data_IF_110274334893
#
_entry.id   IF_110274334893
#
_cell.length_a   1.000
_cell.length_b   1.000
_cell.length_c   1.000
_cell.angle_alpha   90.00
_cell.angle_beta   90.00
_cell.angle_gamma   90.00
#
_symmetry.space_group_name_H-M   'P 1'
#
loop_
_entity.id
_entity.type
_entity.pdbx_description
1 polymer ?
#
# COMPACT_ATOMS: atom_id res chain seq x y z
N UNK A 1 18.45 -38.86 -25.74
CA UNK A 1 17.24 -37.53 -25.78
C UNK A 1 16.71 -37.15 -24.42
N UNK A 2 16.99 -36.64 -23.93
CA UNK A 2 16.97 -36.75 -22.40
C UNK A 2 15.29 -36.06 -22.00
N UNK A 3 14.52 -36.41 -21.71
CA UNK A 3 12.96 -36.09 -21.69
C UNK A 3 12.77 -34.30 -21.08
N UNK A 4 13.22 -33.39 -21.74
CA UNK A 4 12.67 -32.13 -21.18
C UNK A 4 11.37 -32.06 -20.49
N UNK A 5 10.60 -32.83 -20.70
CA UNK A 5 9.30 -32.81 -19.60
C UNK A 5 9.35 -33.43 -18.48
N UNK A 6 10.71 -33.86 -18.28
CA UNK A 6 11.20 -34.78 -16.68
C UNK A 6 11.54 -33.79 -15.95
N UNK A 7 12.34 -32.47 -16.42
CA UNK A 7 12.90 -31.26 -15.76
C UNK A 7 12.05 -30.21 -15.40
N UNK A 8 11.19 -30.31 -16.08
CA UNK A 8 9.83 -29.05 -15.97
C UNK A 8 9.14 -29.89 -15.21
N UNK A 9 8.35 -30.62 -14.46
CA UNK A 9 7.99 -31.39 -13.98
C UNK A 9 8.86 -31.15 -12.14
N UNK A 10 10.25 -31.43 -12.10
CA UNK A 10 10.55 -31.07 -11.15
C UNK A 10 10.65 -29.77 -10.33
N UNK A 11 11.16 -29.09 -11.51
CA UNK A 11 11.31 -27.52 -10.99
C UNK A 11 10.28 -27.05 -10.40
N UNK A 12 9.20 -27.42 -10.76
CA UNK A 12 7.67 -26.80 -10.23
C UNK A 12 7.05 -27.69 -8.84
N UNK A 13 7.95 -28.49 -8.84
CA UNK A 13 7.15 -29.62 -7.73
C UNK A 13 8.73 -29.03 -6.42
N UNK A 14 9.72 -28.65 -6.49
CA UNK A 14 11.02 -27.91 -5.76
C UNK A 14 10.34 -26.93 -5.40
N UNK A 15 9.89 -25.89 -5.89
CA UNK A 15 9.40 -24.74 -5.95
C UNK A 15 8.16 -24.43 -4.76
N UNK A 16 7.30 -25.32 -5.25
CA UNK A 16 5.73 -25.51 -4.47
C UNK A 16 6.11 -26.16 -2.84
N UNK A 17 6.68 -27.41 -2.75
CA UNK A 17 7.60 -27.81 -1.69
C UNK A 17 7.81 -26.95 -0.94
N UNK A 18 9.46 -25.66 -1.10
CA UNK A 18 9.96 -24.85 -0.73
C UNK A 18 8.53 -24.19 0.03
N UNK A 19 7.86 -23.51 -1.01
CA UNK A 19 7.18 -22.39 -0.35
C UNK A 19 5.74 -23.47 0.52
N UNK A 20 5.40 -24.41 0.25
CA UNK A 20 4.78 -25.14 1.43
C UNK A 20 5.29 -25.31 2.31
N UNK A 21 6.52 -25.36 2.89
CA UNK A 21 7.15 -25.24 4.35
C UNK A 21 7.11 -24.50 5.07
N UNK A 22 7.63 -23.54 4.17
CA UNK A 22 7.35 -21.58 4.87
C UNK A 22 6.05 -21.49 5.41
N UNK A 23 5.14 -21.84 4.54
CA UNK A 23 3.35 -21.94 4.88
C UNK A 23 3.15 -22.67 6.20
N UNK A 24 3.35 -23.64 6.46
CA UNK A 24 3.39 -24.53 7.21
C UNK A 24 4.30 -24.03 8.63
N UNK A 25 5.06 -24.02 8.66
CA UNK A 25 6.19 -23.08 9.64
C UNK A 25 5.86 -20.91 10.22
N UNK A 26 4.85 -21.27 9.16
CA UNK A 26 3.91 -19.58 9.55
C UNK A 26 2.51 -20.17 10.25
N UNK A 27 2.15 -21.14 10.19
CA UNK A 27 0.90 -21.64 10.55
C UNK A 27 1.04 -21.84 12.57
N UNK A 28 2.27 -22.57 11.82
CA UNK A 28 2.42 -22.96 13.40
C UNK A 28 2.92 -21.70 14.57
N UNK A 29 3.43 -20.54 13.90
CA UNK A 29 3.79 -19.10 14.46
C UNK A 29 2.84 -18.53 15.01
N UNK A 30 1.52 -18.70 13.94
CA UNK A 30 0.00 -18.29 13.92
C UNK A 30 -0.75 -18.75 14.95
N UNK A 31 -0.98 -19.78 15.31
CA UNK A 31 -1.05 -20.62 16.04
C UNK A 31 -0.48 -20.91 17.62
N UNK A 32 0.13 -20.17 17.48
CA UNK A 32 1.20 -19.73 18.87
C UNK A 32 0.45 -18.35 18.93
N UNK A 33 0.07 -17.36 18.06
CA UNK A 33 0.21 -15.92 18.86
C UNK A 33 -1.38 -15.42 19.46
N UNK A 34 -1.75 -15.36 20.59
CA UNK A 34 -2.98 -14.77 21.30
C UNK A 34 -3.35 -13.63 20.55
N UNK A 35 -3.32 -13.09 20.02
CA UNK A 35 -3.97 -11.93 19.13
C UNK A 35 -3.15 -11.69 17.75
N UNK A 36 -4.59 -12.31 16.67
CA UNK A 36 -4.03 -12.24 15.23
C UNK A 36 -4.02 -10.51 14.66
N UNK A 37 -4.99 -9.77 15.13
CA UNK A 37 -4.91 -8.49 15.52
C UNK A 37 -2.91 -7.54 15.09
N UNK A 38 -2.23 -8.17 15.92
CA UNK A 38 -1.18 -7.60 16.28
C UNK A 38 0.43 -7.87 15.52
N UNK A 39 -0.02 -9.33 14.53
CA UNK A 39 0.93 -9.76 14.14
C UNK A 39 1.35 -8.81 12.60
N UNK A 40 2.34 -8.55 12.45
CA UNK A 40 2.62 -8.08 11.03
C UNK A 40 2.72 -8.96 10.06
N UNK A 41 1.69 -8.88 9.04
CA UNK A 41 1.89 -9.81 8.19
C UNK A 41 2.95 -9.35 7.32
N UNK A 42 3.53 -8.12 6.96
CA UNK A 42 5.12 -8.36 6.75
C UNK A 42 5.90 -9.58 7.34
N UNK A 43 6.33 -9.22 8.15
CA UNK A 43 6.79 -10.07 9.57
C UNK A 43 6.96 -11.88 8.74
N UNK A 44 6.07 -11.95 8.64
CA UNK A 44 5.93 -13.44 8.84
C UNK A 44 5.64 -13.89 7.00
N UNK A 45 5.58 -12.89 6.47
CA UNK A 45 5.31 -13.51 4.89
C UNK A 45 6.52 -13.70 3.93
N UNK A 46 6.61 -14.77 3.40
CA UNK A 46 7.66 -15.77 3.11
C UNK A 46 8.56 -14.59 1.81
N UNK A 47 9.56 -14.33 2.03
CA UNK A 47 10.44 -14.45 0.84
C UNK A 47 11.33 -15.12 0.42
N UNK A 48 11.12 -15.52 -0.88
CA UNK A 48 12.03 -16.22 -2.08
C UNK A 48 12.85 -15.37 -2.93
N UNK A 49 13.61 -15.58 -2.79
CA UNK A 49 15.33 -14.87 -3.92
C UNK A 49 15.50 -16.18 -5.06
N UNK A 50 14.83 -15.56 -6.27
CA UNK A 50 14.93 -16.41 -6.97
C UNK A 50 16.89 -15.85 -7.66
N UNK A 51 17.58 -16.60 -7.89
CA UNK A 51 19.04 -15.99 -8.59
C UNK A 51 19.37 -16.72 -9.72
N UNK A 52 19.63 -16.11 -10.82
CA UNK A 52 20.57 -16.39 -11.89
C UNK A 52 21.78 -17.05 -11.67
N UNK A 53 22.20 -18.69 -11.69
CA UNK A 53 23.18 -19.04 -10.83
C UNK A 53 24.54 -18.99 -11.98
N UNK A 54 23.77 -18.68 -13.23
CA UNK A 54 24.86 -18.43 -14.13
C UNK A 54 25.60 -17.02 -14.25
N UNK A 55 24.79 -16.27 -13.68
CA UNK A 55 25.22 -14.82 -13.91
C UNK A 55 25.61 -14.37 -12.45
N UNK A 56 25.08 -15.06 -11.12
CA UNK A 56 25.92 -15.28 -9.81
C UNK A 56 27.27 -15.61 -9.77
N UNK A 57 27.79 -16.64 -10.61
CA UNK A 57 29.02 -17.37 -10.88
C UNK A 57 29.81 -16.46 -11.39
N UNK A 58 29.53 -15.57 -12.55
CA UNK A 58 30.46 -14.61 -13.39
C UNK A 58 30.59 -13.44 -12.58
N UNK A 59 29.52 -12.53 -11.37
CA UNK A 59 29.63 -11.66 -10.86
C UNK A 59 29.11 -12.27 -9.32
N UNK A 60 29.78 -12.62 -8.08
CA UNK A 60 29.55 -12.81 -7.04
C UNK A 60 29.09 -11.33 -5.90
N UNK A 61 28.87 -10.39 -6.31
CA UNK A 61 27.97 -8.85 -6.05
C UNK A 61 27.12 -8.97 -6.76
N UNK A 62 26.96 -9.53 -7.72
CA UNK A 62 25.33 -9.35 -8.88
C UNK A 62 23.96 -9.07 -7.67
N UNK A 63 23.96 -8.79 -6.34
CA UNK A 63 23.15 -8.73 -5.69
C UNK A 63 23.71 -7.29 -4.59
N UNK A 64 22.72 -5.91 -4.91
CA UNK A 64 23.55 -5.55 -3.44
C UNK A 64 23.40 -5.76 -2.46
N UNK A 65 24.60 -5.11 -1.56
CA UNK A 65 24.52 -5.61 -0.32
C UNK A 65 23.31 -5.07 0.59
N UNK A 66 22.72 -4.15 0.34
CA UNK A 66 21.75 -3.61 0.96
C UNK A 66 19.98 -4.80 1.00
N UNK A 67 19.94 -5.31 -0.16
CA UNK A 67 19.06 -6.08 -0.51
C UNK A 67 19.66 -7.58 0.15
N UNK A 68 20.83 -7.97 -0.01
CA UNK A 68 21.10 -9.19 0.66
C UNK A 68 21.10 -9.28 2.19
N UNK A 69 21.17 -7.52 3.11
CA UNK A 69 21.51 -7.66 4.30
C UNK A 69 20.13 -7.70 4.70
N UNK A 70 19.04 -6.70 3.98
CA UNK A 70 17.79 -6.92 4.37
C UNK A 70 16.83 -8.16 3.87
N UNK A 71 17.37 -8.93 3.07
CA UNK A 71 17.01 -9.84 2.95
C UNK A 71 17.04 -11.37 3.92
N UNK A 72 18.55 -11.23 4.50
CA UNK A 72 18.88 -11.99 5.61
C UNK A 72 17.89 -11.50 6.97
N UNK A 73 17.74 -10.59 7.18
CA UNK A 73 17.01 -10.01 8.40
C UNK A 73 15.57 -10.99 9.00
N UNK A 74 14.92 -11.36 7.48
CA UNK A 74 13.69 -11.92 7.03
C UNK A 74 13.11 -13.37 7.88
N UNK A 75 12.25 -13.20 8.80
CA UNK A 75 12.62 -14.49 9.55
C UNK A 75 11.82 -16.11 8.51
N UNK A 76 11.10 -15.54 7.63
CA UNK A 76 10.53 -16.69 6.60
C UNK A 76 11.14 -16.29 5.19
N UNK A 77 12.47 -16.85 4.67
CA UNK A 77 12.84 -16.46 3.58
C UNK A 77 13.86 -18.06 3.16
N UNK A 78 13.26 -18.15 1.70
CA UNK A 78 14.26 -19.23 0.64
C UNK A 78 15.08 -18.40 -0.53
N UNK A 79 16.00 -18.80 -0.47
CA UNK A 79 16.83 -18.37 -1.98
C UNK A 79 17.08 -19.72 -2.30
N UNK A 80 16.81 -19.68 -3.56
CA UNK A 80 16.91 -20.69 -5.16
C UNK A 80 17.74 -20.20 -6.31
N UNK A 81 18.87 -20.64 -6.25
CA UNK A 81 19.64 -20.48 -7.64
C UNK A 81 19.03 -21.23 -8.69
N UNK A 82 18.98 -20.78 -9.82
CA UNK A 82 17.94 -21.44 -10.81
C UNK A 82 18.60 -20.74 -12.22
N UNK A 83 18.56 -21.55 -13.44
CA UNK A 83 19.01 -21.34 -14.33
C UNK A 83 17.80 -20.77 -15.35
N UNK A 84 18.18 -19.72 -15.95
CA UNK A 84 17.08 -19.25 -17.07
C UNK A 84 15.94 -20.07 -17.43
N UNK A 85 16.63 -21.36 -18.26
CA UNK A 85 15.53 -21.89 -18.55
C UNK A 85 14.53 -23.14 -17.59
N UNK A 86 15.28 -22.73 -16.67
CA UNK A 86 14.14 -23.73 -15.73
C UNK A 86 13.31 -22.24 -15.50
N UNK A 87 13.66 -21.52 -14.85
CA UNK A 87 12.92 -19.56 -14.38
C UNK A 87 11.94 -19.82 -15.68
N UNK A 88 11.94 -19.68 -16.66
CA UNK A 88 10.82 -19.50 -17.70
C UNK A 88 9.85 -20.57 -17.93
N UNK A 89 10.08 -22.07 -17.27
CA UNK A 89 9.43 -23.04 -17.29
C UNK A 89 8.28 -23.06 -16.06
N UNK A 90 8.65 -22.56 -14.97
CA UNK A 90 8.14 -21.92 -13.63
C UNK A 90 6.68 -21.13 -14.00
N UNK A 91 5.47 -21.95 -13.82
CA UNK A 91 4.03 -21.69 -14.23
C UNK A 91 3.55 -20.37 -12.86
N UNK A 92 4.04 -20.68 -11.69
CA UNK A 92 3.54 -19.81 -10.90
C UNK A 92 4.50 -18.59 -10.36
N UNK A 93 5.43 -18.37 -11.29
CA UNK A 93 6.32 -17.29 -11.29
C UNK A 93 6.12 -15.86 -12.10
N UNK A 94 5.76 -14.96 -11.43
CA UNK A 94 4.63 -13.63 -12.64
C UNK A 94 5.67 -13.28 -13.61
N UNK A 95 5.23 -13.13 -14.94
CA UNK A 95 5.94 -12.78 -15.81
C UNK A 95 7.07 -11.41 -15.66
N UNK A 96 7.04 -10.67 -14.81
CA UNK A 96 7.85 -9.29 -14.68
C UNK A 96 8.92 -9.60 -13.75
N UNK A 97 8.76 -11.06 -12.53
CA UNK A 97 9.74 -11.57 -12.18
C UNK A 97 10.79 -11.99 -12.79
N UNK A 98 10.27 -12.83 -13.83
CA UNK A 98 10.83 -13.50 -14.58
C UNK A 98 11.94 -12.60 -15.39
N UNK A 99 11.31 -11.50 -15.85
CA UNK A 99 12.01 -10.56 -16.75
C UNK A 99 13.08 -9.79 -15.69
N UNK A 100 12.83 -9.87 -14.30
CA UNK A 100 14.10 -8.98 -13.84
C UNK A 100 14.35 -9.89 -13.28
N UNK A 101 14.92 -10.81 -13.29
CA UNK A 101 15.35 -12.13 -12.84
C UNK A 101 16.89 -12.21 -14.07
N UNK A 102 15.92 -11.79 -15.27
CA UNK A 102 17.01 -11.75 -16.62
C UNK A 102 17.49 -10.63 -16.64
N UNK A 103 17.08 -9.66 -16.26
CA UNK A 103 17.72 -8.32 -16.69
C UNK A 103 18.74 -7.96 -15.48
N UNK A 104 18.58 -8.12 -14.49
CA UNK A 104 19.19 -8.20 -12.65
C UNK A 104 20.04 -9.30 -12.41
N UNK A 105 19.78 -10.15 -12.92
CA UNK A 105 20.33 -11.12 -12.32
C UNK A 105 19.53 -12.29 -11.12
N UNK A 106 18.67 -11.06 -10.56
CA UNK A 106 18.14 -11.56 -9.08
C UNK A 106 16.92 -10.98 -9.07
N UNK A 107 15.81 -11.75 -8.48
CA UNK A 107 14.71 -11.02 -8.47
C UNK A 107 14.24 -12.10 -7.05
N UNK A 108 13.02 -10.97 -6.56
CA UNK A 108 12.85 -11.48 -5.06
C UNK A 108 11.43 -11.12 -5.23
N UNK A 109 10.14 -12.61 -4.98
CA UNK A 109 8.82 -12.40 -4.29
C UNK A 109 8.63 -12.33 -3.14
N UNK A 110 7.67 -11.83 -2.57
CA UNK A 110 6.73 -12.20 -1.27
C UNK A 110 5.69 -13.04 -1.64
N UNK A 111 5.37 -14.37 -1.02
CA UNK A 111 4.24 -14.92 -0.95
C UNK A 111 3.23 -13.97 0.33
N UNK A 112 2.51 -13.37 0.03
CA UNK A 112 2.02 -12.65 1.06
C UNK A 112 0.91 -13.92 1.63
N UNK A 113 1.02 -14.19 2.88
CA UNK A 113 0.25 -14.84 3.50
C UNK A 113 -1.30 -14.77 3.84
N UNK A 114 -2.18 -15.06 2.79
CA UNK A 114 -3.46 -14.56 2.83
C UNK A 114 -4.05 -15.07 4.01
N UNK A 115 -4.54 -14.25 5.13
CA UNK A 115 -5.15 -15.15 6.34
C UNK A 115 -6.82 -15.52 5.48
N UNK A 116 -6.97 -17.01 4.96
CA UNK A 116 -7.81 -17.48 4.94
C UNK A 116 -8.91 -17.74 5.52
N UNK A 117 -9.52 -16.84 7.14
CA UNK A 117 -9.89 -17.02 7.92
C UNK A 117 -10.79 -15.46 8.00
N UNK A 118 -12.32 -15.80 8.24
CA UNK A 118 -12.86 -15.11 9.03
C UNK A 118 -13.89 -13.90 8.05
N UNK A 119 -13.72 -13.80 6.61
CA UNK A 119 -15.00 -13.17 5.93
C UNK A 119 -15.90 -13.54 5.97
N UNK A 120 -16.95 -14.04 7.17
CA UNK A 120 -18.43 -14.52 7.37
C UNK A 120 -19.39 -13.04 6.60
N UNK A 121 -20.12 -14.16 5.86
CA UNK A 121 -20.81 -13.57 4.63
C UNK A 121 -21.59 -12.50 5.23
N UNK A 122 -21.41 -11.32 4.49
CA UNK A 122 -21.92 -9.90 4.65
C UNK A 122 -21.75 -8.99 3.66
N UNK A 123 -22.68 -8.11 3.03
CA UNK A 123 -23.03 -7.09 1.68
C UNK A 123 -22.01 -5.83 2.22
N UNK A 124 -21.45 -6.41 3.48
CA UNK A 124 -20.47 -5.13 4.02
C UNK A 124 -18.80 -5.05 4.71
N UNK A 125 -18.31 -5.89 4.32
CA UNK A 125 -17.56 -6.65 5.27
C UNK A 125 -16.55 -6.29 4.37
N UNK A 126 -15.18 -4.97 4.46
CA UNK A 126 -14.71 -4.86 4.22
C UNK A 126 -13.08 -5.29 5.05
N UNK A 127 -12.10 -5.34 4.50
CA UNK A 127 -10.99 -5.90 5.62
C UNK A 127 -10.32 -4.94 6.01
N UNK A 128 -9.82 -5.30 7.10
CA UNK A 128 -9.40 -4.37 8.26
C UNK A 128 -8.52 -3.31 7.86
N UNK A 129 -7.49 -3.62 6.92
CA UNK A 129 -6.56 -2.36 6.20
C UNK A 129 -7.37 -1.63 5.45
N UNK A 130 -8.21 -1.95 4.28
CA UNK A 130 -9.14 -0.87 3.50
C UNK A 130 -10.12 -0.26 4.05
N UNK A 131 -10.75 -0.61 5.49
CA UNK A 131 -11.48 0.27 6.23
C UNK A 131 -10.47 1.02 7.21
N UNK A 132 -9.23 0.91 7.27
CA UNK A 132 -8.57 2.04 8.06
C UNK A 132 -7.57 2.78 6.87
N UNK A 133 -7.60 2.54 5.80
CA UNK A 133 -6.85 3.40 5.05
C UNK A 133 -8.49 4.50 4.65
N UNK A 134 -9.73 3.83 4.77
CA UNK A 134 -10.71 4.80 3.92
C UNK A 134 -11.18 5.94 4.80
N UNK A 135 -11.23 5.01 6.54
CA UNK A 135 -11.43 5.86 7.96
C UNK A 135 -10.30 7.06 7.93
N UNK A 136 -8.77 7.07 7.54
CA UNK A 136 -8.08 7.50 7.40
C UNK A 136 -7.97 8.61 6.50
N UNK A 137 -8.51 8.09 4.69
CA UNK A 137 -8.64 9.34 4.09
C UNK A 137 -10.26 10.20 4.19
N UNK A 138 -11.10 9.83 5.30
CA UNK A 138 -12.46 10.73 5.51
C UNK A 138 -11.77 11.70 6.39
N UNK A 139 -11.16 11.34 7.79
CA UNK A 139 -10.77 11.71 8.52
C UNK A 139 -9.65 13.31 8.35
N UNK A 140 -9.08 12.67 7.32
CA UNK A 140 -7.51 13.47 6.99
C UNK A 140 -8.79 14.84 6.11
N UNK A 141 -9.66 14.49 5.22
CA UNK A 141 -10.51 15.28 4.33
C UNK A 141 -11.44 16.29 5.21
N UNK A 142 -11.88 15.90 6.35
CA UNK A 142 -12.38 16.40 7.26
C UNK A 142 -11.67 17.49 7.75
N UNK A 143 -10.13 16.98 7.91
CA UNK A 143 -9.16 17.81 9.16
C UNK A 143 -8.44 19.06 8.30
N UNK A 144 -8.31 18.36 6.82
CA UNK A 144 -7.39 19.32 6.11
C UNK A 144 -8.08 20.28 4.85
N UNK A 145 -9.28 19.94 4.72
CA UNK A 145 -10.04 20.83 3.69
C UNK A 145 -10.05 21.86 3.84
N UNK A 146 -10.65 22.48 5.64
CA UNK A 146 -10.49 23.63 5.89
C UNK A 146 -9.29 24.54 5.37
N UNK A 147 -8.17 23.89 6.20
CA UNK A 147 -6.97 24.78 5.65
C UNK A 147 -6.22 24.79 4.73
N UNK A 148 -6.73 23.81 3.96
CA UNK A 148 -5.99 24.02 2.46
C UNK A 148 -7.12 25.39 1.77
N UNK A 149 -8.48 25.48 2.11
CA UNK A 149 -8.85 26.47 1.68
C UNK A 149 -8.80 27.54 2.02
N UNK A 150 -8.28 27.80 3.27
CA UNK A 150 -7.86 29.14 4.15
C UNK A 150 -6.55 29.42 3.74
N UNK A 151 -5.31 28.36 2.99
CA UNK A 151 -4.33 28.51 2.70
C UNK A 151 -4.22 29.32 1.00
N UNK A 152 -5.51 28.52 0.31
CA UNK A 152 -5.59 29.01 -1.01
C UNK A 152 -6.16 30.91 -0.90
N UNK A 153 -7.09 31.04 0.22
CA UNK A 153 -7.07 32.02 0.35
C UNK A 153 -6.21 33.49 0.52
N UNK A 154 -5.49 32.55 1.53
CA UNK A 154 -4.57 33.79 2.02
C UNK A 154 -3.51 34.19 0.56
N UNK A 155 -3.86 33.21 -0.48
CA UNK A 155 -2.37 33.72 -1.80
C UNK A 155 -3.50 34.99 -2.40
N UNK A 156 -2.31 35.16 -3.00
CA UNK A 156 -2.63 36.87 -4.12
C UNK A 156 -3.44 36.14 -5.00
N UNK A 157 -4.54 36.94 -6.02
CA UNK A 157 -5.17 36.53 -7.17
C UNK A 157 -3.81 35.88 -8.24
N UNK A 158 -2.53 36.56 -8.52
CA UNK A 158 -2.00 36.56 -9.40
C UNK A 158 -1.55 34.95 -9.12
N UNK A 159 -1.10 34.62 -8.05
CA UNK A 159 -0.39 34.31 -7.22
C UNK A 159 -1.05 32.50 -7.15
N UNK A 160 -2.84 33.02 -7.22
CA UNK A 160 -3.70 31.32 -7.53
C UNK A 160 -3.73 31.52 -9.26
N UNK A 161 -3.53 32.49 -9.93
CA UNK A 161 -3.57 31.92 -11.48
C UNK A 161 -2.57 31.69 -12.18
N UNK A 162 -1.23 31.99 -11.67
CA UNK A 162 0.22 31.52 -11.71
C UNK A 162 -0.45 29.73 -11.61
N UNK A 163 -0.79 29.50 -10.37
CA UNK A 163 -1.31 28.05 -9.65
C UNK A 163 -1.75 27.20 -11.15
N UNK A 164 -3.02 28.02 -11.69
CA UNK A 164 -3.97 27.79 -12.59
C UNK A 164 -3.59 27.48 -14.03
N UNK A 165 -2.21 27.74 -14.27
CA UNK A 165 -1.62 27.20 -15.56
C UNK A 165 -2.31 28.47 -17.06
N UNK A 166 -2.58 29.35 -16.46
CA UNK A 166 -3.79 30.06 -17.55
C UNK A 166 -5.33 30.19 -17.13
N UNK A 167 -5.79 30.21 -16.44
CA UNK A 167 -7.54 30.86 -16.47
C UNK A 167 -7.49 32.22 -15.58
N UNK A 168 -8.88 32.63 -16.66
CA UNK A 168 -9.00 34.59 -16.07
C UNK A 168 -9.96 34.51 -15.22
N UNK A 169 -10.25 33.24 -14.69
CA UNK A 169 -11.62 32.77 -13.31
C UNK A 169 -10.35 32.27 -12.30
N UNK A 170 -11.01 33.21 -10.83
CA UNK A 170 -9.93 32.64 -9.93
C UNK A 170 -10.04 30.74 -9.28
N UNK A 171 -9.02 30.50 -9.19
CA UNK A 171 -8.66 28.66 -9.23
C UNK A 171 -9.69 28.80 -7.55
N UNK A 172 -10.73 27.30 -7.82
CA UNK A 172 -11.02 27.09 -6.81
C UNK A 172 -10.76 25.78 -5.94
N UNK A 173 -10.72 25.79 -4.86
CA UNK A 173 -10.07 24.63 -3.91
C UNK A 173 -10.46 22.78 -4.72
N UNK A 174 -11.12 22.90 -5.72
CA UNK A 174 -11.93 21.58 -6.47
C UNK A 174 -10.93 21.97 -7.96
N UNK A 175 -10.70 22.46 -8.42
CA UNK A 175 -9.63 23.08 -9.15
C UNK A 175 -8.49 22.07 -8.70
N UNK A 176 -7.86 22.83 -7.49
CA UNK A 176 -6.55 22.66 -6.90
C UNK A 176 -6.41 20.84 -6.78
N UNK A 177 -7.61 20.36 -6.31
CA UNK A 177 -8.00 18.90 -5.82
C UNK A 177 -7.94 18.34 -7.34
N UNK A 178 -8.42 18.61 -8.56
CA UNK A 178 -8.50 18.32 -9.44
C UNK A 178 -7.11 17.46 -10.36
N UNK A 179 -6.53 19.38 -10.00
CA UNK A 179 -4.90 19.22 -10.59
C UNK A 179 -3.93 18.29 -9.40
N UNK A 180 -4.37 18.62 -8.79
CA UNK A 180 -3.09 17.91 -7.59
C UNK A 180 -3.14 16.53 -7.06
N UNK A 181 -4.56 16.12 -7.20
CA UNK A 181 -5.11 14.96 -6.45
C UNK A 181 -5.84 14.08 -7.57
N UNK A 182 -5.29 13.44 -8.65
CA UNK A 182 -6.09 12.36 -9.68
C UNK A 182 -6.57 11.65 -8.97
N UNK A 183 -6.38 10.92 -7.65
CA UNK A 183 -6.98 9.63 -7.61
C UNK A 183 -8.29 9.70 -6.42
N UNK A 184 -7.96 11.18 -6.13
CA UNK A 184 -9.55 11.60 -5.52
C UNK A 184 -10.78 12.28 -6.55
N UNK A 185 -10.08 12.60 -7.52
CA UNK A 185 -11.49 12.48 -9.10
C UNK A 185 -11.49 10.96 -9.33
N UNK A 186 -10.69 10.18 -9.25
CA UNK A 186 -10.91 8.65 -9.82
C UNK A 186 -12.03 7.92 -8.92
N UNK A 187 -11.80 8.37 -7.30
CA UNK A 187 -12.63 7.92 -6.87
C UNK A 187 -13.96 8.88 -6.69
N UNK A 188 -14.23 10.15 -6.82
CA UNK A 188 -15.64 10.74 -7.28
C UNK A 188 -16.34 9.88 -8.08
N UNK A 189 -15.78 10.06 -9.29
CA UNK A 189 -16.28 9.60 -10.62
C UNK A 189 -16.95 8.31 -10.58
N UNK A 190 -16.03 7.46 -8.91
CA UNK A 190 -16.79 5.49 -8.82
C UNK A 190 -17.50 5.75 -7.89
N UNK A 191 -17.70 6.65 -7.71
CA UNK A 191 -18.46 6.64 -6.27
C UNK A 191 -20.05 6.69 -6.60
N UNK A 192 -21.16 6.30 -5.46
CA UNK A 192 -22.80 6.56 -5.78
C UNK A 192 -23.05 8.06 -6.00
N UNK A 193 -22.32 9.09 -5.72
CA UNK A 193 -22.11 10.58 -6.03
C UNK A 193 -21.68 10.69 -7.69
N UNK A 194 -20.58 10.33 -8.14
CA UNK A 194 -20.35 10.13 -9.55
C UNK A 194 -21.34 9.56 -10.40
N UNK A 195 -21.97 8.56 -9.76
CA UNK A 195 -22.87 7.43 -10.76
C UNK A 195 -23.89 8.17 -10.64
N UNK A 196 -24.83 9.49 -10.21
CA UNK A 196 -25.72 9.48 -10.22
C UNK A 196 -26.03 11.11 -10.87
N UNK A 197 -24.73 11.35 -11.12
CA UNK A 197 -24.33 12.79 -11.76
C UNK A 197 -23.96 12.25 -13.32
N UNK A 198 -24.00 10.95 -13.84
CA UNK A 198 -23.51 10.38 -14.76
C UNK A 198 -24.79 10.18 -15.49
N UNK A 199 -26.06 10.31 -15.06
CA UNK A 199 -27.39 10.04 -15.46
C UNK A 199 -27.98 11.45 -15.51
N UNK A 200 -27.74 12.33 -15.14
CA UNK A 200 -28.35 13.79 -15.22
C UNK A 200 -27.72 14.23 -16.91
N UNK A 201 -28.41 14.51 -18.44
CA UNK A 201 -28.78 14.54 -19.69
C UNK A 201 -28.81 16.43 -19.48
N UNK A 202 -28.62 17.01 -18.51
CA UNK A 202 -28.61 18.53 -18.31
C UNK A 202 -27.71 19.06 -19.21
N UNK A 203 -28.36 20.49 -19.87
CA UNK A 203 -27.64 21.46 -20.41
C UNK A 203 -26.61 21.46 -20.05
N UNK A 204 -25.34 21.08 -20.77
CA UNK A 204 -23.41 21.12 -20.28
C UNK A 204 -23.19 22.68 -20.36
N UNK A 205 -23.91 23.46 -20.32
CA UNK A 205 -23.53 25.05 -20.39
C UNK A 205 -23.58 25.62 -18.62
N UNK A 206 -23.86 24.87 -17.98
CA UNK A 206 -24.28 25.17 -16.38
C UNK A 206 -23.71 24.19 -15.78
N UNK A 207 -22.95 23.10 -15.79
CA UNK A 207 -22.49 22.38 -14.71
C UNK A 207 -20.68 23.08 -14.23
N UNK A 208 -21.01 23.39 -13.05
CA UNK A 208 -19.97 23.62 -12.17
C UNK A 208 -18.93 22.69 -12.27
N UNK A 209 -17.59 22.80 -12.92
CA UNK A 209 -16.61 22.30 -13.11
C UNK A 209 -16.05 21.35 -11.90
N UNK A 210 -16.46 20.28 -11.95
CA UNK A 210 -16.45 19.32 -11.04
C UNK A 210 -17.18 18.96 -9.99
N UNK A 211 -18.62 19.07 -9.97
CA UNK A 211 -19.52 18.28 -9.35
C UNK A 211 -19.32 17.17 -8.48
N UNK A 212 -18.80 16.34 -9.54
CA UNK A 212 -19.10 14.94 -8.80
C UNK A 212 -17.49 15.29 -7.81
N UNK A 213 -16.39 15.63 -7.77
CA UNK A 213 -15.86 15.91 -6.74
C UNK A 213 -16.11 16.79 -5.39
N UNK A 214 -16.97 18.07 -5.79
CA UNK A 214 -17.47 18.32 -4.63
C UNK A 214 -18.32 17.48 -3.72
N UNK A 215 -19.17 17.00 -4.58
CA UNK A 215 -20.33 15.88 -3.86
C UNK A 215 -19.35 14.92 -3.24
N UNK A 216 -18.92 14.44 -3.63
CA UNK A 216 -17.66 13.09 -2.71
C UNK A 216 -16.72 13.98 -2.00
N UNK A 217 -16.24 15.13 -1.77
CA UNK A 217 -15.49 15.25 -1.10
C UNK A 217 -16.05 15.52 0.19
N UNK A 218 -17.63 16.36 0.02
CA UNK A 218 -18.26 16.43 1.18
C UNK A 218 -18.51 15.35 1.69
N UNK A 219 -19.26 14.20 0.86
CA UNK A 219 -19.60 12.99 1.71
C UNK A 219 -18.43 12.43 2.41
N UNK A 220 -17.44 12.74 1.75
CA UNK A 220 -15.81 12.05 2.58
C UNK A 220 -15.46 12.68 4.24
N UNK A 221 -15.99 14.19 4.03
CA UNK A 221 -15.75 15.03 5.46
C UNK A 221 -16.64 15.08 6.23
N UNK A 222 -17.97 14.75 5.65
CA UNK A 222 -19.05 14.27 6.90
C UNK A 222 -18.36 12.94 7.32
N UNK A 223 -18.83 11.68 6.80
CA UNK A 223 -18.12 10.64 7.24
C UNK A 223 -17.10 10.71 8.11
N UNK A 224 -16.21 11.86 7.70
CA UNK A 224 -14.99 12.03 8.32
C UNK A 224 -15.05 12.39 10.21
N UNK A 225 -16.18 13.83 9.83
CA UNK A 225 -16.58 13.88 11.09
C UNK A 225 -17.22 13.46 12.01
N UNK A 226 -17.74 12.05 11.46
CA UNK A 226 -18.06 11.43 12.48
C UNK A 226 -17.56 10.48 13.29
N UNK A 227 -15.60 10.17 12.93
CA UNK A 227 -14.76 9.16 13.28
C UNK A 227 -14.30 9.69 14.84
N UNK A 228 -13.86 9.10 15.83
CA UNK A 228 -13.77 8.95 16.84
C UNK A 228 -12.35 8.94 16.77
N UNK A 229 -11.50 10.41 17.42
CA UNK A 229 -10.01 9.93 17.22
C UNK A 229 -9.56 10.83 18.08
N UNK A 230 -8.31 10.27 18.85
CA UNK A 230 -8.24 10.45 20.11
C UNK A 230 -6.57 11.05 19.60
N UNK A 231 -6.52 12.46 20.17
CA UNK A 231 -4.69 13.03 20.30
C UNK A 231 -3.81 12.58 21.00
N UNK A 232 -2.17 12.98 20.85
CA UNK A 232 -1.76 12.90 21.55
C UNK A 232 -1.90 13.64 23.01
N UNK A 233 -1.54 12.54 24.45
CA UNK A 233 -1.70 13.57 25.60
C UNK A 233 -3.48 13.44 26.01
N UNK A 234 -4.18 12.92 24.83
CA UNK A 234 -5.31 13.22 25.62
C UNK A 234 -6.01 11.82 26.30
N UNK A 235 -6.98 11.83 27.07
CA UNK A 235 -7.87 10.69 27.85
C UNK A 235 -8.93 10.06 26.82
N UNK A 236 -9.51 11.22 26.42
CA UNK A 236 -10.95 10.84 25.57
C UNK A 236 -10.71 11.12 24.14
N UNK A 237 -11.26 10.51 23.39
CA UNK A 237 -11.87 10.86 21.91
C UNK A 237 -12.79 11.80 21.77
N UNK A 238 -11.78 12.82 20.52
CA UNK A 238 -12.81 13.48 19.45
C UNK A 238 -13.90 13.61 18.51
N UNK A 239 -14.38 14.01 18.42
CA UNK A 239 -15.31 13.76 17.22
C UNK A 239 -15.65 15.19 16.44
N UNK A 240 -16.27 15.09 15.24
CA UNK A 240 -17.14 16.29 14.64
C UNK A 240 -16.13 17.58 14.65
N UNK A 241 -16.64 18.70 15.28
CA UNK A 241 -15.99 19.73 14.92
C UNK A 241 -14.46 20.31 16.22
N UNK A 242 -14.46 19.08 16.86
CA UNK A 242 -13.77 19.25 18.17
C UNK A 242 -12.50 18.35 17.63
N UNK A 243 -12.72 17.43 17.03
CA UNK A 243 -11.34 16.88 16.18
C UNK A 243 -10.52 17.61 14.90
N UNK A 244 -11.61 18.30 14.43
CA UNK A 244 -11.21 19.42 13.62
C UNK A 244 -9.77 20.58 13.99
N UNK A 245 -10.94 21.58 14.98
CA UNK A 245 -10.55 22.42 15.95
C UNK A 245 -9.09 22.12 16.93
N UNK A 246 -9.02 20.83 17.03
CA UNK A 246 -7.77 20.08 17.71
C UNK A 246 -6.90 20.09 16.51
N UNK A 247 -7.27 19.63 15.08
CA UNK A 247 -6.04 19.40 14.40
C UNK A 247 -5.71 20.96 14.16
N UNK A 248 -6.36 21.94 13.93
CA UNK A 248 -6.50 22.90 13.12
C UNK A 248 -5.43 23.87 14.51
N UNK A 249 -5.98 23.72 15.54
CA UNK A 249 -4.81 24.39 16.93
C UNK A 249 -3.75 23.93 16.53
N UNK A 250 -3.90 22.54 16.66
CA UNK A 250 -2.10 21.67 16.32
C UNK A 250 -1.36 22.47 14.96
N UNK A 251 -2.32 22.56 14.01
CA UNK A 251 -1.40 23.62 12.59
C UNK A 251 -1.42 25.14 12.78
N UNK A 252 -1.84 25.44 13.37
CA UNK A 252 -1.71 27.04 13.66
C UNK A 252 -0.86 28.03 14.18
N UNK A 253 -0.36 27.06 14.85
CA UNK A 253 1.18 27.13 15.59
C UNK A 253 2.28 27.85 14.89
N UNK A 254 2.44 26.65 13.46
CA UNK A 254 3.14 26.71 12.31
C UNK A 254 2.77 28.16 11.43
N UNK A 255 1.86 28.40 11.09
CA UNK A 255 1.44 29.50 10.22
C UNK A 255 1.68 31.10 10.59
N UNK A 256 1.71 31.17 12.04
CA UNK A 256 2.20 32.20 12.33
C UNK A 256 3.55 32.51 11.80
N UNK A 257 3.96 33.54 10.92
CA UNK A 257 4.87 33.65 10.25
C UNK A 257 5.65 33.10 8.89
N UNK A 258 4.76 32.27 8.25
CA UNK A 258 4.57 31.47 7.21
C UNK A 258 4.99 32.52 5.64
N UNK A 259 6.10 32.60 5.15
CA UNK A 259 5.91 33.73 4.17
C UNK A 259 5.63 33.07 2.78
N UNK A 260 4.87 33.30 1.72
CA UNK A 260 4.55 32.78 0.77
C UNK A 260 4.50 30.93 0.43
N UNK A 261 5.73 31.23 -0.17
CA UNK A 261 6.10 30.23 -0.82
C UNK A 261 6.21 28.74 0.56
N UNK A 262 6.33 28.85 1.43
CA UNK A 262 6.26 27.80 3.08
C UNK A 262 4.43 27.68 3.16
N UNK A 263 3.51 28.76 2.64
CA UNK A 263 2.46 28.48 2.55
C UNK A 263 1.65 27.71 1.43
N UNK A 264 2.34 27.74 0.37
CA UNK A 264 1.85 27.16 -0.73
C UNK A 264 2.81 25.66 -0.99
N UNK A 265 4.21 25.67 -0.30
CA UNK A 265 4.75 24.11 -0.17
C UNK A 265 3.36 23.66 1.29
N UNK A 266 2.94 23.80 2.05
CA UNK A 266 2.01 23.68 3.08
C UNK A 266 0.82 23.14 2.10
N UNK A 267 0.10 23.29 1.92
CA UNK A 267 -0.69 23.65 1.11
C UNK A 267 -1.01 22.26 0.17
N UNK A 268 0.41 22.28 -1.12
CA UNK A 268 0.60 21.21 -1.64
C UNK A 268 0.88 19.85 -1.32
N UNK A 269 1.73 20.02 0.04
CA UNK A 269 1.87 19.09 0.93
C UNK A 269 0.58 18.37 1.73
N UNK A 270 -0.67 19.30 2.25
CA UNK A 270 -1.50 18.64 2.65
C UNK A 270 -2.48 17.90 1.54
N UNK A 271 -2.53 18.79 0.16
CA UNK A 271 -3.02 17.78 -0.84
C UNK A 271 -2.45 16.67 -1.68
N UNK A 272 -1.26 16.57 -1.14
CA UNK A 272 -0.27 15.23 -1.06
C UNK A 272 -0.35 14.18 -0.41
N UNK A 273 -0.84 14.34 0.97
CA UNK A 273 -1.51 13.46 1.87
C UNK A 273 -2.79 12.88 1.37
N UNK A 274 -3.71 13.67 0.82
CA UNK A 274 -4.95 13.44 0.31
C UNK A 274 -4.95 12.42 -0.84
N UNK A 275 -4.47 13.25 -1.79
CA UNK A 275 -3.94 12.50 -2.92
C UNK A 275 -3.14 10.73 -2.53
N UNK A 276 -2.54 10.79 -2.10
CA UNK A 276 -1.90 9.44 -1.82
C UNK A 276 -2.60 8.33 -0.61
N UNK A 277 -3.25 9.33 0.35
CA UNK A 277 -4.76 7.84 1.17
C UNK A 277 -5.69 7.86 -0.20
N UNK A 278 -5.89 8.51 -1.19
CA UNK A 278 -7.24 8.26 -2.20
C UNK A 278 -6.24 7.08 -2.92
N UNK A 279 -5.17 7.75 -3.51
CA UNK A 279 -3.91 6.11 -4.23
C UNK A 279 -4.48 5.14 -2.98
N UNK A 280 -4.10 5.27 -2.12
CA UNK A 280 -3.95 3.66 -1.59
C UNK A 280 -5.70 3.28 -1.12
N UNK A 281 -6.35 4.35 -1.09
CA UNK A 281 -8.05 3.68 -1.12
C UNK A 281 -8.23 2.67 -2.25
N UNK A 282 -8.02 3.74 -3.65
CA UNK A 282 -8.50 2.76 -4.46
C UNK A 282 -7.60 1.61 -4.91
N UNK A 283 -6.59 1.54 -4.34
CA UNK A 283 -5.66 0.16 -4.35
C UNK A 283 -6.24 -1.16 -3.33
N UNK A 284 -6.60 -0.59 -1.65
CA UNK A 284 -6.88 -1.42 -1.44
C UNK A 284 -8.42 -1.89 -1.98
N UNK A 285 -9.11 -1.09 -2.21
CA UNK A 285 -10.15 -1.50 -3.00
C UNK A 285 -10.60 -2.44 -3.68
N UNK A 286 -9.70 -2.29 -4.94
CA UNK A 286 -9.46 -2.95 -6.09
C UNK A 286 -8.69 -4.14 -5.32
N UNK A 287 -7.96 -4.45 -4.63
CA UNK A 287 -7.08 -5.70 -4.28
C UNK A 287 -7.90 -6.23 -3.14
N UNK A 288 -9.08 -5.48 -2.73
CA UNK A 288 -10.20 -6.81 -1.78
C UNK A 288 -11.52 -7.00 -3.00
N UNK A 289 -11.45 -6.30 -3.80
CA UNK A 289 -12.31 -7.21 -4.55
C UNK A 289 -12.11 -7.72 -5.25
N UNK A 290 -10.39 -7.70 -5.78
CA UNK A 290 -10.01 -9.37 -6.59
C UNK A 290 -10.11 -10.33 -5.43
N UNK A 291 -9.55 -10.31 -4.48
CA UNK A 291 -9.00 -11.06 -3.24
C UNK A 291 -11.18 -11.97 -2.94
N UNK A 292 -11.79 -10.82 -3.15
CA UNK A 292 -13.34 -11.44 -2.74
C UNK A 292 -13.77 -12.48 -3.95
N UNK A 293 -13.31 -12.03 -5.67
CA UNK A 293 -13.55 -12.57 -6.40
C UNK A 293 -12.84 -14.13 -6.42
N UNK A 294 -11.58 -13.99 -6.24
CA UNK A 294 -10.96 -15.12 -6.03
C UNK A 294 -10.78 -16.71 -4.44
N UNK A 295 -11.69 -15.72 -3.49
CA UNK A 295 -11.80 -16.39 -2.61
C UNK A 295 -13.39 -17.03 -2.91
N UNK A 296 -14.11 -16.20 -3.61
CA UNK A 296 -15.49 -17.26 -3.99
C UNK A 296 -15.45 -18.00 -4.79
N UNK A 297 -13.76 -18.34 -5.71
CA UNK A 297 -13.63 -19.31 -6.86
C UNK A 297 -12.89 -20.15 -6.05
N UNK A 298 -12.26 -19.88 -5.07
CA UNK A 298 -12.09 -21.29 -4.05
C UNK A 298 -12.92 -21.61 -3.55
N UNK A 299 -13.87 -21.28 -3.09
CA UNK A 299 -14.97 -21.72 -2.29
C UNK A 299 -15.66 -23.01 -2.93
N UNK A 300 -15.86 -22.15 -4.28
CA UNK A 300 -16.76 -22.87 -5.11
C UNK A 300 -16.05 -24.13 -5.89
N UNK A 301 -14.56 -24.02 -5.89
CA UNK A 301 -13.97 -25.24 -6.39
C UNK A 301 -13.73 -26.50 -5.00
N UNK A 302 -12.91 -25.78 -3.48
CA UNK A 302 -12.83 -26.72 -2.54
C UNK A 302 -14.16 -27.84 -2.39
N UNK A 303 -15.05 -26.67 -2.72
CA UNK A 303 -17.03 -27.71 -2.94
C UNK A 303 -17.11 -28.62 -3.59
N UNK A 304 -15.85 -28.72 -4.65
CA UNK A 304 -16.01 -29.72 -6.14
C UNK A 304 -15.43 -30.63 -6.11
N UNK A 305 -13.72 -31.00 -5.16
CA UNK A 305 -13.04 -31.63 -5.15
C UNK A 305 -12.50 -32.62 -3.50
N UNK A 306 -13.90 -32.60 -3.02
CA UNK A 306 -13.76 -32.73 -1.30
C UNK A 306 -12.71 -33.66 -1.55
N UNK A 307 -12.60 -34.59 -1.54
CA UNK A 307 -11.90 -35.87 -1.18
C UNK A 307 -10.40 -36.28 -1.54
N UNK A 308 -9.96 -35.84 -3.24
CA UNK A 308 -8.29 -36.01 -3.02
C UNK A 308 -7.61 -35.51 -2.97
N UNK A 309 -8.08 -33.70 -2.67
CA UNK A 309 -7.35 -32.21 -1.91
C UNK A 309 -6.23 -32.07 -3.24
N UNK A 310 -6.62 -30.74 -3.64
CA UNK A 310 -6.03 -29.94 -4.30
C UNK A 310 -4.41 -30.25 -4.68
N UNK A 311 -3.66 -30.44 -3.79
CA UNK A 311 -2.59 -31.02 -3.95
C UNK A 311 -2.08 -32.13 -4.50
N UNK A 312 -2.90 -33.20 -4.18
CA UNK A 312 -2.66 -34.49 -4.73
C UNK A 312 -3.43 -34.75 -6.06
N UNK A 313 -4.27 -33.82 -6.98
CA UNK A 313 -4.65 -33.67 -8.15
C UNK A 313 -3.53 -33.45 -8.96
N UNK A 314 -2.83 -32.01 -8.75
CA UNK A 314 -1.94 -31.51 -9.25
C UNK A 314 -0.86 -32.00 -9.14
N UNK A 315 -0.18 -33.24 -7.93
CA UNK A 315 1.00 -33.82 -8.13
C UNK A 315 0.43 -34.93 -8.66
N UNK A 316 -0.53 -35.64 -9.21
CA UNK A 316 -1.10 -36.89 -10.34
C UNK A 316 -1.84 -36.35 -11.37
N UNK A 317 -1.66 -35.97 -12.42
CA UNK A 317 -2.92 -34.87 -12.93
C UNK A 317 -3.23 -35.68 -14.13
N UNK A 318 -3.22 -36.63 -14.32
CA UNK A 318 -3.39 -37.72 -15.39
C UNK A 318 -4.42 -39.04 -15.07
N UNK A 319 -4.07 -39.23 -13.33
CA UNK A 319 -5.32 -39.41 -12.66
C UNK A 319 -6.72 -39.18 -12.12
N UNK A 320 -6.73 -37.68 -13.18
CA UNK A 320 -8.01 -37.22 -12.68
C UNK A 320 -9.08 -36.46 -14.12
N UNK A 321 -9.87 -36.19 -14.02
CA UNK A 321 -10.47 -35.42 -14.72
C UNK A 321 -10.23 -33.72 -14.98
N UNK A 322 -10.38 -33.88 -16.51
CA UNK A 322 -9.85 -32.13 -16.75
C UNK A 322 -10.61 -31.19 -16.15
N UNK A 323 -11.58 -31.24 -15.74
CA UNK A 323 -12.65 -30.56 -14.76
C UNK A 323 -12.06 -30.80 -13.01
N UNK A 324 -11.88 -31.47 -12.22
CA UNK A 324 -11.22 -31.57 -11.60
C UNK A 324 -9.76 -30.96 -11.25
N UNK A 325 -8.81 -31.18 -12.21
CA UNK A 325 -7.29 -30.10 -12.45
C UNK A 325 -8.25 -28.99 -12.64
N UNK A 326 -8.34 -28.68 -13.29
CA UNK A 326 -9.22 -27.06 -13.07
C UNK A 326 -9.65 -26.89 -12.07
N UNK A 327 -10.55 -27.33 -11.43
CA UNK A 327 -10.83 -26.90 -9.37
C UNK A 327 -9.62 -26.70 -9.07
N UNK A 328 -8.32 -27.40 -8.88
CA UNK A 328 -7.26 -28.11 -8.41
C UNK A 328 -6.28 -26.73 -8.59
N UNK A 329 -5.81 -26.08 -10.07
CA UNK A 329 -5.21 -24.97 -10.08
C UNK A 329 -5.98 -23.90 -9.74
N UNK A 330 -7.47 -23.63 -9.69
CA UNK A 330 -7.93 -22.64 -9.29
C UNK A 330 -7.81 -22.30 -8.29
N UNK A 331 -7.71 -23.69 -7.25
CA UNK A 331 -7.54 -23.80 -5.49
C UNK A 331 -6.15 -23.55 -5.33
N UNK A 332 -5.10 -23.77 -5.90
CA UNK A 332 -3.96 -23.47 -6.06
C UNK A 332 -3.51 -22.14 -6.45
N UNK A 333 -4.41 -21.49 -7.91
CA UNK A 333 -4.01 -19.86 -7.88
C UNK A 333 -4.96 -19.14 -6.72
N UNK A 334 -5.88 -19.56 -5.72
CA UNK A 334 -6.58 -18.85 -5.16
C UNK A 334 -5.59 -18.66 -3.76
N UNK A 335 -4.68 -19.81 -3.48
CA UNK A 335 -3.78 -20.05 -2.52
C UNK A 335 -2.64 -19.26 -3.09
N UNK A 336 -1.91 -18.89 -4.10
CA UNK A 336 -1.00 -18.05 -4.32
C UNK A 336 -1.96 -17.04 -5.19
N UNK A 337 -2.31 -16.20 -5.01
CA UNK A 337 -2.48 -15.09 -5.50
C UNK A 337 -1.96 -14.40 -5.71
N UNK A 338 -1.75 -13.84 -6.94
CA UNK A 338 -0.29 -12.95 -7.08
C UNK A 338 -0.74 -12.24 -5.66
N UNK A 339 -0.24 -11.43 -5.06
CA UNK A 339 -0.03 -10.47 -3.95
C UNK A 339 -0.62 -9.10 -4.84
N UNK A 340 -1.03 -7.98 -4.72
CA UNK A 340 -0.91 -6.81 -5.55
C UNK A 340 0.81 -6.46 -5.49
N UNK A 341 1.70 -7.48 -5.96
CA UNK A 341 2.85 -7.14 -6.38
C UNK A 341 3.20 -6.63 -7.74
N UNK A 342 2.24 -5.08 -7.90
CA UNK A 342 2.41 -4.39 -9.13
C UNK A 342 3.93 -4.30 -9.67
N UNK A 343 4.06 -4.76 -10.81
CA UNK A 343 4.96 -4.63 -11.73
C UNK A 343 6.31 -3.31 -11.27
N UNK A 344 7.44 -3.79 -11.22
CA UNK A 344 8.54 -2.92 -11.63
C UNK A 344 8.13 -2.37 -12.88
N UNK A 345 7.05 -1.58 -13.37
CA UNK A 345 6.86 -1.24 -15.01
C UNK A 345 5.58 -1.07 -15.18
N UNK A 346 4.46 -0.98 -13.94
CA UNK A 346 3.04 -0.52 -14.20
C UNK A 346 3.39 0.89 -14.15
N UNK A 347 2.61 1.63 -14.82
CA UNK A 347 2.45 3.02 -14.98
C UNK A 347 2.40 3.58 -12.80
N UNK A 348 3.41 4.86 -12.70
CA UNK A 348 3.22 4.92 -10.99
C UNK A 348 1.54 5.25 -10.62
N UNK A 349 0.82 5.87 -11.62
CA UNK A 349 -0.55 5.99 -10.61
C UNK A 349 -1.28 4.21 -10.24
N UNK A 350 -0.52 3.40 -10.57
CA UNK A 350 -1.20 1.98 -10.61
C UNK A 350 -0.28 1.20 -9.67
N UNK A 351 0.79 2.17 -8.87
CA UNK A 351 1.30 1.38 -8.04
C UNK A 351 1.58 2.25 -6.56
N UNK A 352 1.81 1.27 -5.39
CA UNK A 352 2.14 2.40 -3.90
C UNK A 352 3.45 2.52 -4.12
N UNK A 353 4.04 3.60 -3.70
CA UNK A 353 5.79 3.43 -3.68
C UNK A 353 5.62 3.71 -2.39
N UNK A 354 7.10 3.37 -2.14
CA UNK A 354 7.69 3.67 -0.81
C UNK A 354 7.15 4.81 0.41
N UNK A 355 7.31 5.68 -0.45
CA UNK A 355 6.44 7.12 0.04
C UNK A 355 4.96 6.63 0.64
N UNK A 356 4.23 5.83 -0.52
CA UNK A 356 2.83 6.00 -0.45
C UNK A 356 2.72 4.79 1.24
N UNK A 357 3.61 3.58 1.15
CA UNK A 357 3.37 2.85 2.04
C UNK A 357 3.39 3.10 3.26
N UNK A 358 4.61 4.36 3.97
CA UNK A 358 5.39 4.88 5.03
C UNK A 358 3.95 5.78 5.13
N UNK A 359 3.94 6.36 4.48
CA UNK A 359 1.85 7.28 4.64
C UNK A 359 1.21 6.56 5.19
N UNK A 360 0.89 5.29 4.59
CA UNK A 360 -0.52 4.65 5.18
C UNK A 360 0.31 4.34 6.48
N UNK A 361 1.09 3.68 6.67
CA UNK A 361 1.62 2.64 7.90
C UNK A 361 1.65 3.89 8.81
N UNK A 362 2.00 4.95 8.80
CA UNK A 362 1.94 6.41 9.87
C UNK A 362 0.88 6.95 9.61
N UNK A 363 -0.49 6.95 8.82
CA UNK A 363 -1.75 7.23 9.31
C UNK A 363 -2.77 6.61 9.62
N UNK A 364 -2.64 5.49 9.09
CA UNK A 364 -3.87 4.57 9.29
C UNK A 364 -3.59 3.70 9.67
N UNK A 365 -2.64 3.33 10.97
CA UNK A 365 -2.67 1.73 11.65
C UNK A 365 -2.55 0.65 10.94
N UNK A 366 -2.55 0.52 9.72
CA UNK A 366 -2.50 -0.29 8.84
C UNK A 366 -1.16 -0.93 8.36
N UNK A 367 -1.58 -2.23 8.49
CA UNK A 367 -0.26 -3.00 7.51
C UNK A 367 -0.26 -2.68 6.16
N UNK A 368 0.29 -1.75 5.66
CA UNK A 368 0.43 -1.76 4.01
C UNK A 368 0.78 -2.89 2.94
N UNK A 369 1.51 -3.68 3.74
CA UNK A 369 1.83 -4.63 2.95
C UNK A 369 0.74 -6.22 2.60
N UNK A 370 -0.64 -5.51 3.38
CA UNK A 370 -1.96 -6.52 2.99
C UNK A 370 -2.28 -6.22 1.48
N UNK A 371 -1.97 -4.87 1.41
CA UNK A 371 -2.14 -4.64 0.17
C UNK A 371 -1.44 -4.33 -1.54
N UNK A 372 0.04 -4.21 -0.62
CA UNK A 372 1.20 -3.96 -1.34
C UNK A 372 2.68 -4.85 -0.80
N UNK A 373 2.99 -5.82 -1.63
CA UNK A 373 4.14 -6.49 -0.98
C UNK A 373 5.49 -6.01 -1.35
N UNK A 374 5.43 -5.31 -2.66
CA UNK A 374 6.48 -5.46 -3.57
C UNK A 374 7.81 -4.34 -2.64
N UNK A 375 7.66 -4.01 -1.28
CA UNK A 375 8.62 -2.92 -0.77
C UNK A 375 8.66 -3.88 0.82
N UNK A 376 8.64 -5.35 0.17
CA UNK A 376 8.64 -5.89 1.78
C UNK A 376 9.89 -5.78 2.48
N UNK A 377 11.32 -5.17 1.53
CA UNK A 377 12.30 -4.93 2.51
C UNK A 377 12.22 -3.89 3.04
N UNK A 378 11.14 -3.13 3.12
CA UNK A 378 11.14 -1.86 3.83
C UNK A 378 10.23 -2.40 5.38
N UNK A 379 10.01 -3.86 5.73
CA UNK A 379 9.44 -4.46 6.39
C UNK A 379 9.38 -3.75 7.95
N UNK A 380 10.61 -3.28 8.04
CA UNK A 380 11.37 -2.97 9.32
C UNK A 380 10.86 -1.37 9.41
N UNK A 381 11.07 -0.58 8.30
CA UNK A 381 10.94 0.52 8.53
C UNK A 381 9.39 1.35 8.47
N UNK A 382 8.70 0.18 8.03
CA UNK A 382 7.04 0.27 7.75
C UNK A 382 6.60 0.17 9.17
N UNK A 383 7.07 -0.98 9.51
CA UNK A 383 6.91 -1.10 11.10
C UNK A 383 6.97 0.03 12.37
N UNK A 384 8.35 0.92 12.21
CA UNK A 384 8.94 1.90 12.76
C UNK A 384 8.35 3.21 12.24
N UNK A 385 7.57 3.27 11.35
CA UNK A 385 6.94 4.21 10.81
C UNK A 385 4.71 3.85 11.44
N UNK A 386 4.94 2.71 11.10
CA UNK A 386 3.21 2.22 12.44
C UNK A 386 3.71 2.88 14.11
N UNK A 387 4.73 2.54 14.23
CA UNK A 387 4.70 2.88 15.47
C UNK A 387 4.99 4.15 15.61
N UNK A 388 5.80 5.06 15.04
CA UNK A 388 5.83 6.13 14.70
C UNK A 388 4.52 7.19 15.16
N UNK A 389 3.33 6.22 13.67
CA UNK A 389 2.11 6.73 13.84
C UNK A 389 1.43 6.65 15.08
N UNK A 390 1.97 5.45 15.92
CA UNK A 390 0.96 5.32 16.53
C UNK A 390 0.93 6.29 18.48
N UNK A 391 2.22 6.25 18.32
CA UNK A 391 3.19 7.64 19.37
C UNK A 391 2.54 9.00 18.95
N UNK A 392 2.20 9.70 17.33
CA UNK A 392 1.53 10.49 17.22
C UNK A 392 0.39 10.76 17.05
N UNK A 393 -0.39 9.54 17.69
CA UNK A 393 -1.75 9.71 18.47
C UNK A 393 -1.72 9.55 20.24
N UNK A 394 -0.62 9.56 20.29
CA UNK A 394 -0.58 9.28 22.23
C UNK A 394 -1.13 7.78 22.70
N UNK A 395 -1.00 7.16 21.14
CA UNK A 395 -1.13 5.33 21.94
C UNK A 395 0.15 4.56 22.68
N UNK A 396 0.03 3.90 23.59
CA UNK A 396 1.19 2.97 23.92
C UNK A 396 2.31 2.21 22.91
N UNK A 397 3.21 2.60 22.95
CA UNK A 397 4.13 1.87 22.13
C UNK A 397 5.47 1.11 23.07
N UNK A 398 5.06 -0.40 22.56
CA UNK A 398 5.77 -0.98 23.48
C UNK A 398 7.50 -0.77 23.72
N UNK A 399 8.00 0.25 22.64
CA UNK A 399 9.49 0.62 22.73
C UNK A 399 9.50 1.37 22.09
N UNK A 400 9.39 2.84 22.41
CA UNK A 400 9.51 4.11 22.33
C UNK A 400 11.15 4.65 21.70
N UNK A 401 11.88 4.34 22.51
CA UNK A 401 13.39 4.41 22.00
C UNK A 401 13.80 4.09 20.45
N UNK A 402 13.38 2.87 20.22
CA UNK A 402 13.50 2.61 18.59
C UNK A 402 12.59 3.76 18.11
N UNK A 403 11.75 3.89 17.91
CA UNK A 403 11.41 4.93 17.48
C UNK A 403 11.54 6.56 17.74
N UNK A 404 12.70 6.54 18.76
CA UNK A 404 13.08 8.12 18.21
C UNK A 404 14.31 8.18 17.99
N UNK A 405 15.21 6.56 18.28
CA UNK A 405 16.37 6.22 17.48
C UNK A 405 16.16 6.19 15.74
N UNK A 406 15.22 5.94 14.97
CA UNK A 406 14.50 5.62 13.63
C UNK A 406 14.49 6.89 12.81
N UNK A 407 13.53 7.88 13.92
CA UNK A 407 13.48 9.48 13.40
C UNK A 407 14.80 10.13 13.63
N UNK A 408 15.63 9.50 14.23
CA UNK A 408 17.42 10.13 14.44
C UNK A 408 17.86 9.80 13.01
N UNK A 409 17.71 8.54 12.82
CA UNK A 409 18.19 8.09 11.38
C UNK A 409 17.56 8.71 10.26
N UNK A 410 15.89 8.49 9.96
CA UNK A 410 15.62 9.45 9.25
C UNK A 410 15.62 10.73 8.59
N UNK A 411 15.68 11.96 9.76
CA UNK A 411 16.55 12.82 9.95
C UNK A 411 17.90 13.37 9.10
N UNK A 412 18.78 11.90 9.89
CA UNK A 412 19.81 12.33 9.15
C UNK A 412 20.05 11.83 7.53
N UNK A 413 19.54 10.94 7.26
CA UNK A 413 19.66 10.43 5.84
C UNK A 413 18.65 11.68 4.66
N UNK A 414 17.81 12.29 5.35
CA UNK A 414 16.85 13.58 4.65
C UNK A 414 18.11 14.52 4.44
N UNK A 415 19.07 14.40 5.74
CA UNK A 415 19.68 16.01 5.87
C UNK A 415 21.02 15.63 4.17
N UNK A 416 21.71 14.30 4.71
CA UNK A 416 22.66 14.18 4.00
C UNK A 416 22.67 14.15 2.52
N UNK A 417 20.98 13.33 1.96
CA UNK A 417 20.91 13.49 0.89
C UNK A 417 20.60 14.76 0.29
N UNK A 418 20.16 15.85 0.95
CA UNK A 418 19.84 17.55 0.23
C UNK A 418 21.19 18.02 0.12
N UNK A 419 21.81 17.36 0.80
CA UNK A 419 23.35 18.23 0.49
C UNK A 419 24.44 17.45 -0.56
N UNK A 420 24.07 16.06 -0.98
CA UNK A 420 25.03 15.52 -1.92
C UNK A 420 24.48 15.30 -3.21
N UNK A 421 23.11 15.61 -3.56
CA UNK A 421 22.60 16.11 -4.88
C UNK A 421 22.42 14.93 -5.46
N UNK A 422 21.92 13.79 -4.70
CA UNK A 422 21.42 12.02 -5.85
C UNK A 422 20.40 12.41 -5.69
N UNK A 423 19.81 11.19 -6.45
CA UNK A 423 18.82 11.56 -7.08
C UNK A 423 17.69 10.88 -6.65
N UNK A 424 16.61 11.49 -6.25
CA UNK A 424 15.51 11.15 -5.10
C UNK A 424 14.70 9.36 -5.49
N UNK A 425 15.42 8.77 -6.01
CA UNK A 425 14.78 7.33 -6.76
C UNK A 425 15.18 6.02 -4.88
N UNK A 426 15.70 6.59 -4.07
CA UNK A 426 15.80 5.88 -3.10
C UNK A 426 14.44 5.39 -2.35
N UNK A 427 14.00 3.81 -2.24
CA UNK A 427 12.55 3.56 -1.47
C UNK A 427 12.47 3.94 -0.33
N UNK A 428 14.01 3.64 0.68
CA UNK A 428 13.96 4.64 2.13
C UNK A 428 14.08 6.06 2.31
N UNK A 429 14.70 6.75 1.09
CA UNK A 429 14.43 7.91 1.54
C UNK A 429 13.07 8.84 1.09
N UNK A 430 11.98 8.19 0.42
CA UNK A 430 10.99 8.38 -0.27
C UNK A 430 9.84 8.14 1.54
N UNK A 431 10.33 6.93 2.40
CA UNK A 431 9.97 7.29 3.74
C UNK A 431 10.39 7.69 4.44
N UNK A 432 11.76 8.26 4.47
CA UNK A 432 12.39 9.05 5.22
C UNK A 432 11.54 10.68 5.17
N UNK A 433 11.40 11.05 3.91
CA UNK A 433 10.58 12.24 3.80
C UNK A 433 9.08 11.90 4.08
N UNK A 434 8.52 10.99 4.09
CA UNK A 434 7.44 11.17 4.84
C UNK A 434 7.26 10.85 6.26
N UNK A 435 8.34 10.41 6.83
CA UNK A 435 8.75 10.19 8.51
C UNK A 435 8.98 11.90 8.81
N UNK A 436 9.57 12.44 8.38
CA UNK A 436 9.74 13.72 8.82
C UNK A 436 8.74 15.19 8.11
N UNK A 437 8.28 14.93 7.12
CA UNK A 437 7.73 15.88 6.41
C UNK A 437 6.12 15.75 6.73
N UNK A 438 5.70 14.20 6.73
CA UNK A 438 3.98 14.72 7.09
C UNK A 438 3.50 14.88 8.44
N UNK A 439 4.82 14.47 9.09
CA UNK A 439 4.62 15.04 10.82
C UNK A 439 4.63 16.33 11.40
N UNK A 440 5.45 17.38 10.15
CA UNK A 440 6.10 18.86 10.08
C UNK A 440 4.32 19.49 9.30
N UNK A 441 4.19 18.91 8.84
CA UNK A 441 2.48 19.21 7.63
C UNK A 441 1.40 19.34 8.62
N UNK A 442 1.20 17.84 9.14
CA UNK A 442 -0.22 17.22 9.42
C UNK A 442 0.36 17.30 11.55
N UNK A 443 1.14 18.08 12.20
CA UNK A 443 1.70 18.10 13.23
C UNK A 443 1.38 17.62 14.60
N UNK A 444 1.12 16.11 13.83
CA UNK A 444 1.09 15.34 15.33
C UNK A 444 2.28 15.27 16.16
N UNK A 445 3.26 15.77 16.07
CA UNK A 445 3.69 15.93 17.26
C UNK A 445 4.48 16.78 17.72
N UNK A 446 3.85 17.32 18.60
CA UNK A 446 4.28 18.79 19.65
C UNK A 446 3.48 17.85 21.22
#
# INVERSE_FOLDING_TARGET
MFDDKGLLMNGDREFSSMVAQAMLAYREALDRAVDLSEVPVAEFATTVMLVDADALSRDPSLIPEAVTHRFNRRRFKARREINIGELQSLTDVEPWLKKQVRESGYGIMAIPLVQFEGNKRGRRHLSYTERQIRDALRFWTHALLPEISKNLHLLSQQDRRDLAGLADDPLTIYDLLAISAPDLVTLSRSSVAGRKNDGMTGDVGDRAAHVDLETYIYALADEGRKLRVRFPGEESSRYGESSREKAAEITASFERHLNKDDLRMLMFGRVGVLQQLAKASRIAAETTSKQRESMAAYERSMGRIERPGAHHILRNPDDYQKRDLAAAREIQRAQFQPAYVQPPGLADQSRLSSGDIGLVALLCDADPYTICVQHMFLSEDIEMMRGLGKLLRGQSVVEPARIEAFMHEMRNLRRSLAADGFSVEGDIYQIAEIAVIVPEILMLGR
#
